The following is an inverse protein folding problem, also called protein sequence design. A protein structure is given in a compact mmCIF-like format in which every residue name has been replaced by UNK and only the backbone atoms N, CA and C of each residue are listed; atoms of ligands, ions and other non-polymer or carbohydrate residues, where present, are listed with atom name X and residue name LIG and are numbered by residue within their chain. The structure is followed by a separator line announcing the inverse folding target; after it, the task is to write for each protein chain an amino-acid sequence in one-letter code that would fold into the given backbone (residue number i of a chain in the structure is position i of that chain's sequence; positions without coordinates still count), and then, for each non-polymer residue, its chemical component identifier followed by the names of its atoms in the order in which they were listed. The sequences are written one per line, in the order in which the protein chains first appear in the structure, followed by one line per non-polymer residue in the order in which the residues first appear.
data_IF_746030557801
#
_entry.id   IF_746030557801
#
_cell.length_a   1.000
_cell.length_b   1.000
_cell.length_c   1.000
_cell.angle_alpha   90.00
_cell.angle_beta   90.00
_cell.angle_gamma   90.00
#
_symmetry.space_group_name_H-M   'P 1'
#
loop_
_entity.id
_entity.type
_entity.pdbx_description
1 polymer ?
#
# COMPACT_ATOMS: atom_id res chain seq x y z
N UNK A 1 -6.53 -16.82 -0.64
CA UNK A 1 -7.21 -16.65 0.67
C UNK A 1 -6.54 -15.73 1.62
N UNK A 2 -7.15 -15.30 2.68
CA UNK A 2 -6.61 -14.00 3.37
C UNK A 2 -4.90 -14.42 3.84
N UNK A 3 -5.69 -15.35 4.65
CA UNK A 3 -4.20 -15.63 5.49
C UNK A 3 -2.74 -15.56 4.64
N UNK A 4 -3.22 -15.64 3.33
CA UNK A 4 -2.04 -16.08 2.71
C UNK A 4 -1.35 -14.34 2.01
N UNK A 5 -2.26 -13.84 1.77
CA UNK A 5 -2.00 -12.11 1.63
C UNK A 5 -1.61 -11.54 2.81
N UNK A 6 -2.34 -11.73 4.13
CA UNK A 6 -1.49 -11.30 5.67
C UNK A 6 0.14 -11.64 5.66
N UNK A 7 0.14 -12.76 5.42
CA UNK A 7 1.37 -13.42 4.87
C UNK A 7 2.78 -12.79 4.18
N UNK A 8 2.52 -12.41 2.95
CA UNK A 8 2.95 -12.18 2.10
C UNK A 8 3.12 -10.18 3.04
N UNK A 9 1.89 -9.82 2.67
CA UNK A 9 1.77 -8.22 3.46
C UNK A 9 3.34 -8.19 5.04
N UNK A 10 2.74 -9.03 5.91
CA UNK A 10 4.06 -9.09 6.62
C UNK A 10 5.85 -8.91 6.26
N UNK A 11 5.34 -10.24 5.18
CA UNK A 11 6.94 -10.14 4.81
C UNK A 11 7.51 -9.18 3.94
N UNK A 12 6.75 -8.38 3.35
CA UNK A 12 6.70 -6.81 2.43
C UNK A 12 7.03 -6.00 3.43
N UNK A 13 6.14 -5.96 4.65
CA UNK A 13 6.78 -4.91 5.88
C UNK A 13 8.27 -5.08 6.83
N UNK A 14 8.33 -6.37 6.73
CA UNK A 14 9.95 -7.14 7.32
C UNK A 14 10.96 -6.50 5.97
N UNK A 15 10.71 -6.71 4.94
CA UNK A 15 11.72 -6.51 3.96
C UNK A 15 11.93 -5.23 4.14
N UNK A 16 10.89 -4.10 3.85
CA UNK A 16 10.88 -2.43 4.14
C UNK A 16 11.99 -2.58 5.29
N UNK A 17 11.36 -2.88 6.65
CA UNK A 17 11.89 -2.53 8.06
C UNK A 17 13.65 -2.66 8.11
N UNK A 18 14.05 -4.39 7.06
CA UNK A 18 15.17 -4.05 7.52
C UNK A 18 16.54 -3.18 6.32
N UNK A 19 15.43 -2.71 5.30
CA UNK A 19 16.38 -1.56 4.79
C UNK A 19 16.13 -0.14 5.75
N UNK A 20 14.97 -0.07 6.37
CA UNK A 20 15.19 1.57 7.30
C UNK A 20 15.74 1.14 8.27
N UNK A 21 15.98 0.29 9.22
CA UNK A 21 16.56 0.35 10.34
C UNK A 21 17.73 0.48 10.83
N UNK A 22 18.94 0.54 9.88
CA UNK A 22 19.85 0.38 9.90
C UNK A 22 20.37 1.85 9.12
N UNK A 23 19.27 2.86 8.87
CA UNK A 23 19.72 4.07 8.18
C UNK A 23 19.88 5.03 9.35
N UNK A 24 20.72 6.18 8.81
CA UNK A 24 21.37 7.03 9.67
C UNK A 24 20.31 8.15 9.90
N UNK A 25 20.39 8.84 10.23
CA UNK A 25 18.95 10.29 11.19
C UNK A 25 19.06 11.16 9.97
N UNK A 26 20.26 11.65 9.31
CA UNK A 26 20.26 11.96 8.08
C UNK A 26 19.37 11.69 7.15
N UNK A 27 19.95 10.10 6.75
CA UNK A 27 18.50 9.40 5.64
C UNK A 27 17.19 9.37 5.80
N UNK A 28 16.81 9.97 6.88
CA UNK A 28 15.45 10.15 6.89
C UNK A 28 14.81 11.21 6.61
N UNK A 29 15.85 12.05 6.37
CA UNK A 29 15.40 13.77 6.42
C UNK A 29 15.59 13.84 4.25
N UNK A 30 16.43 12.80 3.65
CA UNK A 30 16.18 13.05 2.65
C UNK A 30 14.90 13.11 1.46
N UNK A 31 15.37 13.84 0.41
CA UNK A 31 13.74 13.89 -0.50
C UNK A 31 13.21 12.58 -0.98
N UNK A 32 12.50 12.21 -1.18
CA UNK A 32 12.02 10.88 -1.95
C UNK A 32 11.75 11.34 -3.37
N UNK A 33 11.23 10.47 -4.19
CA UNK A 33 10.47 10.84 -5.49
C UNK A 33 8.84 11.36 -5.49
N UNK A 34 9.11 11.21 -4.47
CA UNK A 34 6.97 11.52 -4.12
C UNK A 34 7.13 13.20 -3.92
N UNK A 35 6.51 14.16 -4.53
CA UNK A 35 6.75 15.18 -4.26
C UNK A 35 6.71 15.94 -2.59
N UNK A 36 7.44 16.51 -2.47
CA UNK A 36 7.75 17.54 -0.82
C UNK A 36 7.30 15.93 0.38
N UNK A 37 7.59 15.13 -0.12
CA UNK A 37 8.19 13.38 0.81
C UNK A 37 9.30 13.22 0.89
N UNK A 38 9.62 13.40 2.52
CA UNK A 38 11.10 12.78 2.45
C UNK A 38 10.58 11.34 2.97
N UNK A 39 12.13 10.44 3.33
CA UNK A 39 11.85 9.14 4.15
C UNK A 39 11.14 9.03 5.23
N UNK A 40 10.86 9.77 5.60
CA UNK A 40 10.01 9.79 7.52
C UNK A 40 8.82 10.10 7.03
N UNK A 41 8.49 10.42 5.85
CA UNK A 41 6.92 10.95 4.91
C UNK A 41 6.48 9.33 4.50
N UNK A 42 7.23 9.01 3.87
CA UNK A 42 6.87 7.88 3.38
C UNK A 42 6.54 6.63 4.73
N UNK A 43 7.03 6.13 5.94
CA UNK A 43 7.33 6.04 6.47
C UNK A 43 5.90 6.12 8.06
N UNK A 44 5.83 7.34 7.74
CA UNK A 44 4.65 8.09 8.68
C UNK A 44 3.45 7.76 7.77
N UNK A 45 3.38 7.81 6.41
CA UNK A 45 2.03 7.74 5.63
C UNK A 45 1.67 5.87 5.96
N UNK A 46 2.91 4.96 5.64
CA UNK A 46 2.66 3.57 6.12
C UNK A 46 2.37 3.41 7.70
N UNK A 47 2.59 3.71 8.31
CA UNK A 47 2.19 4.08 10.05
C UNK A 47 0.80 4.53 10.56
N UNK A 48 0.45 5.47 9.96
CA UNK A 48 -1.14 6.03 9.74
C UNK A 48 -1.91 5.06 9.02
N UNK A 49 -1.66 4.68 7.53
CA UNK A 49 -2.74 4.03 7.05
C UNK A 49 -2.56 2.45 7.68
N UNK A 50 -1.32 1.69 7.93
CA UNK A 50 -1.86 1.12 8.64
C UNK A 50 -2.29 0.82 9.95
N UNK A 51 -2.50 2.07 11.23
CA UNK A 51 -3.00 2.05 12.21
C UNK A 51 -4.82 2.28 11.80
N UNK A 52 -5.00 3.00 10.51
CA UNK A 52 -6.42 2.73 10.48
C UNK A 52 -7.38 1.67 9.53
N UNK A 53 -6.23 1.32 9.14
CA UNK A 53 -6.44 -0.37 8.27
C UNK A 53 -7.07 -1.12 9.52
N UNK A 54 -6.23 -1.44 10.83
CA UNK A 54 -6.52 -1.54 12.08
C UNK A 54 -7.70 -1.53 12.08
N UNK A 55 -8.05 -0.25 12.72
CA UNK A 55 -9.27 0.38 13.02
C UNK A 55 -10.45 -0.27 12.06
N UNK A 56 -10.47 0.08 10.37
CA UNK A 56 -11.40 -0.48 9.79
C UNK A 56 -11.89 -2.30 9.82
N UNK A 57 -10.88 -2.55 10.33
CA UNK A 57 -11.20 -3.92 10.69
C UNK A 57 -11.83 -4.14 12.06
N UNK A 58 -11.34 -3.88 13.11
CA UNK A 58 -11.42 -4.13 14.60
C UNK A 58 -12.72 -3.67 15.11
N UNK A 59 -13.06 -1.95 14.51
CA UNK A 59 -14.06 -1.46 15.08
C UNK A 59 -14.68 -0.33 13.62
N UNK A 60 -15.58 -1.17 12.91
CA UNK A 60 -15.74 -0.48 11.35
C UNK A 60 -16.73 1.16 11.37
N UNK A 61 -17.57 1.05 12.74
CA UNK A 61 -18.27 2.29 13.37
C UNK A 61 -17.51 3.25 13.47
N UNK A 62 -16.20 2.59 14.27
CA UNK A 62 -15.25 3.94 14.77
C UNK A 62 -14.42 4.65 13.80
N UNK A 63 -14.15 3.07 12.34
CA UNK A 63 -13.60 3.90 11.44
C UNK A 63 -14.07 4.86 10.26
N UNK A 64 -15.71 4.64 10.38
CA UNK A 64 -16.49 5.54 9.54
C UNK A 64 -16.37 6.47 10.25
N UNK A 65 -16.48 7.03 11.89
CA UNK A 65 -16.54 8.61 12.50
C UNK A 65 -15.25 9.20 12.05
N UNK A 66 -14.28 8.16 12.26
CA UNK A 66 -12.88 8.43 11.52
C UNK A 66 -12.77 9.12 10.08
N UNK A 67 -13.39 8.11 9.67
CA UNK A 67 -13.15 8.70 7.85
C UNK A 67 -14.18 10.10 8.13
N UNK A 68 -15.12 10.54 8.42
CA UNK A 68 -15.80 11.72 8.44
C UNK A 68 -15.11 13.16 8.60
N UNK A 69 -14.56 12.78 9.86
CA UNK A 69 -13.95 13.70 10.58
C UNK A 69 -12.55 13.94 9.65
N UNK A 70 -11.65 12.99 9.54
CA UNK A 70 -10.37 12.91 8.23
C UNK A 70 -10.87 13.93 6.74
N UNK A 71 -12.03 13.20 6.13
CA UNK A 71 -12.19 14.09 5.28
C UNK A 71 -12.63 15.57 5.56
N UNK A 72 -13.37 16.20 6.23
CA UNK A 72 -13.65 17.67 6.67
C UNK A 72 -12.60 17.86 6.79
N UNK A 73 -11.20 17.54 7.50
CA UNK A 73 -10.09 18.15 7.56
C UNK A 73 -8.88 18.26 6.61
N UNK A 74 -8.95 16.85 5.90
CA UNK A 74 -8.03 16.65 4.80
C UNK A 74 -8.27 17.32 3.62
N UNK A 75 -9.57 17.82 3.12
CA UNK A 75 -9.38 19.01 2.05
C UNK A 75 -9.68 20.37 2.61
N UNK A 76 -9.50 20.89 3.37
CA UNK A 76 -9.47 22.26 4.16
C UNK A 76 -8.29 22.90 3.40
N UNK A 77 -6.96 22.51 2.66
CA UNK A 77 -6.16 23.29 2.05
C UNK A 77 -5.29 22.18 1.25
N UNK A 78 -4.59 22.83 0.53
CA UNK A 78 -3.67 21.96 -0.79
C UNK A 78 -2.68 21.00 0.10
N UNK A 79 -2.06 21.51 1.67
CA UNK A 79 -1.22 20.73 2.62
C UNK A 79 -1.98 19.98 3.80
N UNK A 80 -3.73 20.20 3.77
CA UNK A 80 -4.24 19.81 5.06
C UNK A 80 -4.01 18.18 5.11
N UNK A 81 -4.16 17.47 3.86
CA UNK A 81 -4.03 16.11 3.37
C UNK A 81 -3.02 15.05 4.36
N UNK A 82 -1.65 16.38 3.99
CA UNK A 82 -0.26 15.93 4.24
C UNK A 82 -0.11 15.97 5.83
N UNK A 83 -0.69 17.20 6.20
CA UNK A 83 -0.49 17.61 7.11
C UNK A 83 -1.55 16.71 8.61
N UNK A 84 -2.66 15.91 8.13
CA UNK A 84 -3.83 15.45 8.86
C UNK A 84 -3.04 13.86 8.63
N UNK A 85 -2.00 13.34 8.02
CA UNK A 85 -1.56 12.08 8.19
C UNK A 85 -0.21 11.66 8.64
N UNK A 86 0.50 13.27 8.28
CA UNK A 86 1.76 12.81 8.63
C UNK A 86 2.29 13.90 9.97
N UNK A 87 1.37 14.86 10.78
CA UNK A 87 2.11 15.74 11.17
C UNK A 87 2.38 14.96 12.65
N UNK A 88 1.93 14.05 13.04
CA UNK A 88 2.09 13.39 13.83
C UNK A 88 3.31 12.46 13.97
N UNK A 89 3.93 11.91 12.80
CA UNK A 89 5.07 11.54 12.27
C UNK A 89 5.89 12.04 11.99
N UNK A 90 6.22 13.74 11.73
CA UNK A 90 6.92 14.61 11.27
C UNK A 90 7.43 15.00 12.73
N UNK A 91 6.78 15.16 13.53
CA UNK A 91 7.10 15.48 15.25
C UNK A 91 7.57 14.32 16.25
N UNK A 92 7.86 13.34 15.85
CA UNK A 92 8.51 11.91 15.86
C UNK A 92 10.11 12.07 15.54
N UNK A 93 10.83 11.67 16.00
CA UNK A 93 12.27 10.91 16.63
C UNK A 93 12.43 9.99 14.90
N UNK A 94 13.38 9.66 14.18
CA UNK A 94 13.47 8.43 13.03
C UNK A 94 13.58 7.57 14.53
N UNK A 95 13.62 6.93 15.14
CA UNK A 95 13.66 5.82 16.01
C UNK A 95 12.28 5.31 16.41
N UNK A 96 12.09 6.81 17.02
CA UNK A 96 10.62 7.16 18.09
C UNK A 96 9.28 6.00 16.20
N UNK A 97 9.54 7.09 15.03
CA UNK A 97 8.97 6.78 14.13
C UNK A 97 9.10 5.50 13.73
N UNK A 98 9.97 4.80 13.75
CA UNK A 98 10.32 3.09 13.18
C UNK A 98 9.27 2.29 14.25
N UNK A 99 9.79 2.90 15.52
CA UNK A 99 8.96 1.58 16.38
C UNK A 99 7.53 2.36 16.39
N UNK A 100 7.29 3.53 16.35
CA UNK A 100 5.48 3.61 16.02
C UNK A 100 4.89 2.75 14.89
N UNK A 101 5.41 2.64 13.63
CA UNK A 101 5.25 2.05 12.36
C UNK A 101 5.25 0.59 12.87
N UNK A 102 6.35 0.24 13.24
CA UNK A 102 6.49 -1.23 13.65
C UNK A 102 4.94 -1.83 14.83
N UNK A 103 4.73 -1.36 15.21
CA UNK A 103 3.38 -1.06 16.23
C UNK A 103 2.32 -1.78 15.50
N UNK A 104 2.21 0.24 14.30
CA UNK A 104 0.71 -0.19 13.88
C UNK A 104 0.67 -1.12 12.76
N UNK A 105 1.81 -1.79 11.89
CA UNK A 105 1.85 -2.90 10.87
C UNK A 105 1.57 -4.34 12.23
N UNK A 106 2.17 -4.18 13.45
CA UNK A 106 1.99 -5.38 13.97
C UNK A 106 -0.03 -5.25 14.30
N UNK A 107 -0.35 -4.05 14.71
CA UNK A 107 -2.11 -4.43 15.37
C UNK A 107 -2.51 -4.73 14.05
N UNK A 108 -2.16 -4.11 12.34
CA UNK A 108 -3.00 -4.33 11.53
C UNK A 108 -2.91 -5.95 11.05
N UNK A 109 -1.80 -6.73 11.41
CA UNK A 109 -1.48 -8.34 11.07
C UNK A 109 -2.47 -8.95 12.13
N UNK A 110 -2.00 -8.28 13.68
CA UNK A 110 -3.28 -9.00 14.51
C UNK A 110 -4.83 -8.81 14.41
N UNK A 111 -5.35 -7.95 13.71
CA UNK A 111 -6.70 -7.55 13.14
C UNK A 111 -6.73 -8.65 11.79
N UNK A 112 -6.26 -8.29 10.90
CA UNK A 112 -6.23 -8.92 9.40
C UNK A 112 -6.71 -10.51 9.88
N UNK A 113 -6.30 -11.18 11.02
CA UNK A 113 -6.19 -12.77 11.32
C UNK A 113 -7.87 -12.86 11.88
N UNK A 114 -8.61 -11.82 12.07
CA UNK A 114 -10.02 -11.84 12.22
C UNK A 114 -10.43 -12.09 11.15
N UNK A 115 -9.80 -11.43 10.12
CA UNK A 115 -10.44 -11.30 8.26
C UNK A 115 -11.30 -12.59 7.85
N UNK A 116 -12.70 -12.98 7.56
CA UNK A 116 -13.13 -13.83 6.56
C UNK A 116 -13.00 -13.92 5.46
N UNK A 117 -12.63 -14.59 4.69
CA UNK A 117 -12.17 -14.19 3.17
C UNK A 117 -13.46 -13.90 2.17
N UNK A 118 -14.09 -13.57 2.56
CA UNK A 118 -15.73 -13.38 2.08
C UNK A 118 -16.20 -11.46 2.95
N UNK A 119 -15.22 -11.38 3.86
CA UNK A 119 -15.32 -9.90 4.50
C UNK A 119 -15.32 -8.94 3.36
N UNK A 120 -16.26 -7.89 4.11
CA UNK A 120 -16.02 -6.43 3.42
C UNK A 120 -15.46 -5.63 4.20
N UNK A 121 -14.42 -4.82 3.87
CA UNK A 121 -13.87 -3.66 4.68
C UNK A 121 -14.42 -1.88 4.17
N UNK A 122 -14.76 -1.48 5.11
CA UNK A 122 -14.96 0.00 4.68
C UNK A 122 -13.93 0.67 4.92
N UNK A 123 -13.53 1.65 3.59
CA UNK A 123 -12.39 2.36 3.72
C UNK A 123 -12.83 3.93 2.76
N UNK A 124 -11.98 5.02 3.06
CA UNK A 124 -11.63 6.46 2.40
C UNK A 124 -12.32 6.18 0.96
N UNK A 125 -12.48 5.09 0.20
CA UNK A 125 -12.89 4.90 -0.76
C UNK A 125 -14.34 4.01 -0.91
N UNK A 126 -14.68 3.17 -1.53
CA UNK A 126 -15.89 2.26 -2.08
C UNK A 126 -14.67 0.69 -1.05
N UNK A 127 -15.75 0.68 -0.60
CA UNK A 127 -15.71 -0.91 0.24
C UNK A 127 -14.80 -1.91 -0.11
N UNK A 128 -14.15 -2.86 0.00
CA UNK A 128 -13.15 -3.61 -0.50
C UNK A 128 -13.52 -4.87 0.05
N UNK A 129 -13.19 -5.95 -0.63
CA UNK A 129 -13.46 -7.52 0.14
C UNK A 129 -11.59 -7.36 0.83
N UNK A 130 -11.27 -8.24 1.66
CA UNK A 130 -10.94 -8.62 2.52
C UNK A 130 -9.18 -8.37 2.19
N UNK A 131 -9.38 -9.04 1.40
CA UNK A 131 -8.55 -10.12 0.05
C UNK A 131 -7.89 -8.72 -0.36
N UNK A 132 -8.53 -8.05 -1.23
CA UNK A 132 -8.10 -6.80 -2.13
C UNK A 132 -7.62 -5.56 -1.03
N UNK A 133 -8.11 -5.36 0.04
CA UNK A 133 -8.14 -4.13 0.70
C UNK A 133 -7.09 -5.01 1.71
N UNK A 134 -5.88 -6.23 1.89
CA UNK A 134 -4.91 -6.19 2.39
C UNK A 134 -3.67 -6.50 1.50
N UNK A 135 -4.39 -6.65 0.47
CA UNK A 135 -3.18 -6.76 -1.20
C UNK A 135 -2.65 -5.26 -1.44
N UNK A 136 -4.12 -4.04 -1.14
CA UNK A 136 -3.89 -2.77 -1.23
C UNK A 136 -2.54 -2.11 -0.28
N UNK A 137 -2.80 -2.61 0.76
CA UNK A 137 -1.40 -2.71 2.03
C UNK A 137 -0.08 -3.04 1.53
N UNK A 138 -0.48 -4.19 0.94
CA UNK A 138 0.83 -4.96 0.58
C UNK A 138 1.90 -3.79 -0.92
N UNK A 139 0.55 -3.71 -1.81
CA UNK A 139 1.39 -2.24 -2.59
C UNK A 139 1.74 -1.20 -2.13
N UNK A 140 0.65 -0.91 -1.03
CA UNK A 140 1.46 0.44 -0.68
C UNK A 140 2.66 0.51 0.15
N UNK A 141 3.27 -0.71 1.23
CA UNK A 141 4.34 -1.12 1.61
C UNK A 141 5.47 -1.20 0.58
N UNK A 142 4.97 -1.80 -0.27
CA UNK A 142 5.58 -1.70 -1.95
C UNK A 142 6.70 -0.73 -2.56
N UNK A 143 5.11 0.01 -2.83
CA UNK A 143 5.39 1.22 -3.27
C UNK A 143 6.36 2.43 -2.60
N UNK A 144 5.96 2.31 -1.43
CA UNK A 144 6.90 3.43 -0.94
C UNK A 144 7.91 2.76 -0.50
N UNK A 145 8.11 1.55 -0.32
CA UNK A 145 9.41 0.63 -0.13
C UNK A 145 10.11 0.96 -0.94
N UNK A 146 9.81 1.38 -2.12
CA UNK A 146 10.87 1.15 -3.36
C UNK A 146 11.44 2.85 -3.76
N UNK A 147 10.51 3.96 -3.51
CA UNK A 147 10.51 5.06 -3.29
C UNK A 147 11.81 5.11 -2.24
N UNK A 148 11.72 4.89 -1.31
CA UNK A 148 12.76 4.82 -0.15
C UNK A 148 14.29 3.91 -0.16
N UNK A 149 13.99 3.02 -1.14
CA UNK A 149 15.13 2.27 -1.42
C UNK A 149 16.03 3.00 -3.02
N UNK A 150 15.45 3.92 -4.01
CA UNK A 150 15.67 4.50 -4.89
C UNK A 150 16.18 5.84 -4.52
N UNK A 151 15.53 6.24 -3.03
CA UNK A 151 16.28 7.36 -2.16
C UNK A 151 17.82 7.34 -1.79
N UNK A 152 17.71 6.34 -0.94
CA UNK A 152 19.06 5.69 -0.35
C UNK A 152 19.90 5.19 -0.83
N UNK A 153 19.29 4.35 -2.34
CA UNK A 153 20.74 3.60 -3.43
C UNK A 153 20.70 2.16 -3.24
N UNK A 154 20.13 1.60 -2.04
CA UNK A 154 19.26 0.13 -2.15
C UNK A 154 19.07 -0.32 -3.09
N UNK A 155 19.84 -1.11 -4.08
CA UNK A 155 18.95 -2.19 -4.66
C UNK A 155 18.24 -3.31 -4.29
N UNK A 156 16.33 -3.20 -4.76
CA UNK A 156 16.10 -4.34 -4.24
C UNK A 156 15.67 -5.39 -4.72
N UNK A 157 15.77 -6.42 -4.27
CA UNK A 157 15.80 -7.57 -5.26
C UNK A 157 14.42 -8.12 -5.14
N UNK A 158 13.51 -8.20 -6.55
CA UNK A 158 12.27 -8.49 -6.43
C UNK A 158 11.51 -9.58 -6.23
N UNK A 159 10.34 -10.28 -5.79
CA UNK A 159 9.92 -11.31 -5.10
C UNK A 159 8.32 -12.01 -5.75
N UNK A 160 8.24 -12.75 -5.50
CA UNK A 160 6.73 -13.66 -6.19
C UNK A 160 5.70 -12.66 -5.07
N UNK A 161 5.56 -11.59 -4.30
CA UNK A 161 4.84 -10.69 -3.72
C UNK A 161 4.21 -9.72 -4.91
N UNK A 162 4.92 -9.81 -5.85
CA UNK A 162 4.38 -8.87 -7.22
C UNK A 162 3.53 -9.33 -7.61
N UNK A 163 3.28 -10.54 -7.33
CA UNK A 163 1.86 -11.34 -8.09
C UNK A 163 0.47 -10.69 -7.77
N UNK A 164 0.41 -9.88 -6.07
CA UNK A 164 -0.57 -9.48 -5.61
C UNK A 164 -0.72 -8.44 -5.98
N UNK A 165 0.36 -7.09 -6.60
CA UNK A 165 0.42 -6.00 -6.72
C UNK A 165 -0.07 -5.94 -8.40
N UNK A 166 0.40 -6.94 -8.91
CA UNK A 166 -0.32 -7.11 -10.96
C UNK A 166 -1.63 -7.28 -10.90
N UNK A 167 -1.68 -8.27 -9.93
CA UNK A 167 -3.33 -8.68 -9.53
C UNK A 167 -4.41 -7.48 -9.96
N UNK A 168 -3.72 -7.17 -8.34
CA UNK A 168 -4.39 -5.50 -8.51
C UNK A 168 -4.66 -4.78 -9.47
N UNK A 169 -3.71 -4.33 -9.93
CA UNK A 169 -3.48 -3.44 -11.25
C UNK A 169 -4.37 -3.88 -12.10
N UNK A 170 -4.45 -5.45 -12.46
CA UNK A 170 -5.58 -5.77 -13.47
C UNK A 170 -6.84 -5.58 -13.31
N UNK A 171 -7.30 -6.17 -11.99
CA UNK A 171 -8.48 -5.79 -12.09
C UNK A 171 -9.27 -4.60 -11.42
N UNK A 172 -8.49 -3.56 -11.09
CA UNK A 172 -8.52 -2.20 -10.92
C UNK A 172 -8.77 -1.40 -11.97
N UNK A 173 -7.78 -1.85 -13.39
CA UNK A 173 -7.94 -1.00 -14.60
C UNK A 173 -8.69 -0.23 -14.93
N UNK A 174 -10.04 -0.53 -14.98
CA UNK A 174 -11.44 0.36 -15.11
C UNK A 174 -11.45 1.79 -14.00
N UNK A 175 -10.96 1.01 -12.50
CA UNK A 175 -11.58 2.45 -11.63
C UNK A 175 -10.10 2.87 -12.22
N UNK A 176 -9.09 2.68 -12.60
CA UNK A 176 -8.39 3.92 -13.07
C UNK A 176 -8.17 4.88 -13.95
N UNK A 177 -9.24 4.25 -14.82
CA UNK A 177 -9.65 5.32 -15.81
C UNK A 177 -10.88 6.49 -15.42
N UNK A 178 -11.99 5.48 -14.66
CA UNK A 178 -12.76 6.01 -14.02
C UNK A 178 -12.35 7.33 -12.83
N UNK A 179 -11.16 7.36 -11.99
CA UNK A 179 -10.47 8.32 -11.44
C UNK A 179 -10.03 9.08 -12.02
N UNK A 180 -9.42 8.96 -13.48
CA UNK A 180 -8.56 9.93 -14.11
C UNK A 180 -9.78 10.83 -15.02
N UNK A 181 -11.43 10.54 -14.83
CA UNK A 181 -12.57 10.88 -15.65
C UNK A 181 -12.05 10.59 -17.15
N UNK A 182 -12.02 9.30 -17.38
CA UNK A 182 -11.51 9.12 -19.22
C UNK A 182 -12.09 7.63 -19.13
N UNK A 183 -13.24 7.61 -20.62
CA UNK A 183 -14.08 6.32 -20.54
C UNK A 183 -12.70 4.88 -20.61
N UNK A 184 -13.49 4.04 -19.92
CA UNK A 184 -12.69 2.98 -19.73
C UNK A 184 -13.26 2.29 -21.30
N UNK A 185 -11.97 1.95 -21.42
CA UNK A 185 -11.64 1.14 -22.81
C UNK A 185 -12.30 -0.35 -23.00
N UNK A 186 -13.11 -0.29 -23.92
CA UNK A 186 -14.29 -1.56 -23.98
C UNK A 186 -13.37 -3.26 -24.24
N UNK A 187 -12.38 -3.24 -24.70
CA UNK A 187 -11.52 -4.52 -25.58
C UNK A 187 -10.62 -5.26 -24.06
N UNK A 188 -10.74 -6.30 -23.66
CA UNK A 188 -10.10 -7.24 -22.96
C UNK A 188 -8.60 -6.72 -23.34
N UNK A 189 -7.90 -7.11 -22.01
CA UNK A 189 -6.55 -6.79 -21.82
C UNK A 189 -5.93 -8.27 -21.11
N UNK A 190 -4.95 -8.79 -21.89
CA UNK A 190 -4.21 -10.20 -21.10
C UNK A 190 -2.61 -9.29 -20.90
N UNK A 191 -2.23 -9.65 -19.62
CA UNK A 191 -1.44 -9.55 -19.10
C UNK A 191 -0.58 -10.77 -18.81
N UNK A 192 0.59 -10.82 -19.44
CA UNK A 192 1.72 -12.15 -18.75
C UNK A 192 2.85 -11.32 -18.50
N UNK A 193 3.17 -12.15 -17.64
CA UNK A 193 4.26 -11.25 -16.70
C UNK A 193 5.18 -12.68 -15.99
N UNK A 194 6.80 -12.77 -16.12
CA UNK A 194 7.70 -13.32 -15.86
C UNK A 194 7.82 -13.20 -14.86
N UNK A 195 7.66 -13.81 -13.78
CA UNK A 195 7.59 -13.79 -12.04
C UNK A 195 9.50 -13.65 -11.65
N UNK A 196 9.82 -13.12 -10.67
CA UNK A 196 10.77 -13.15 -10.16
C UNK A 196 11.36 -14.61 -10.22
N UNK A 197 11.09 -15.62 -9.67
CA UNK A 197 10.87 -16.89 -9.81
C UNK A 197 11.29 -18.16 -10.90
N UNK A 198 10.89 -17.15 -11.97
CA UNK A 198 10.92 -17.36 -13.28
C UNK A 198 9.59 -18.32 -13.95
N UNK A 199 8.40 -18.10 -13.08
CA UNK A 199 7.20 -18.45 -13.30
C UNK A 199 6.13 -17.86 -14.60
N UNK A 200 5.24 -18.09 -15.48
CA UNK A 200 4.74 -17.32 -16.06
C UNK A 200 3.31 -16.73 -15.33
N UNK A 201 2.97 -16.23 -15.28
CA UNK A 201 1.80 -15.45 -14.30
C UNK A 201 0.91 -14.91 -15.72
N UNK A 202 -0.72 -15.20 -16.02
CA UNK A 202 -0.99 -15.05 -16.68
C UNK A 202 -2.51 -14.29 -16.76
N UNK A 203 -3.25 -13.18 -16.56
CA UNK A 203 -4.45 -12.36 -16.52
C UNK A 203 -5.28 -12.44 -17.59
N UNK A 204 -6.68 -12.25 -17.48
CA UNK A 204 -7.46 -12.20 -19.30
C UNK A 204 -7.29 -13.40 -20.12
N UNK A 205 -8.51 -13.08 -20.77
CA UNK A 205 -8.60 -13.95 -21.91
C UNK A 205 -7.27 -14.10 -23.11
N UNK A 206 -7.36 -15.63 -23.52
CA UNK A 206 -6.37 -15.64 -24.62
C UNK A 206 -6.32 -14.83 -25.86
N UNK A 207 -7.55 -13.83 -26.08
CA UNK A 207 -7.82 -13.17 -26.93
C UNK A 207 -8.18 -12.00 -26.89
N UNK A 208 -7.46 -11.51 -26.60
CA UNK A 208 -7.92 -10.05 -26.06
C UNK A 208 -7.40 -8.91 -27.00
N UNK A 209 -7.96 -8.06 -26.77
CA UNK A 209 -7.52 -7.18 -28.02
C UNK A 209 -5.99 -5.91 -27.63
N UNK A 210 -5.51 -6.38 -26.54
CA UNK A 210 -4.19 -5.83 -26.26
C UNK A 210 -3.66 -6.32 -25.24
N UNK A 211 -2.47 -6.50 -25.37
CA UNK A 211 -1.52 -7.21 -24.38
C UNK A 211 -0.43 -6.71 -24.09
N UNK A 212 -0.16 -6.78 -22.46
CA UNK A 212 1.21 -6.52 -22.07
C UNK A 212 1.45 -7.25 -21.25
N UNK A 213 3.32 -7.53 -22.05
CA UNK A 213 4.29 -8.54 -21.17
C UNK A 213 5.21 -8.21 -20.94
N UNK A 214 5.98 -8.79 -19.80
CA UNK A 214 7.23 -8.28 -19.09
C UNK A 214 7.75 -9.69 -18.19
N UNK A 215 9.11 -8.61 -17.34
CA UNK A 215 9.03 -9.06 -16.32
C UNK A 215 8.19 -8.51 -15.14
N UNK A 216 7.95 -9.27 -14.18
CA UNK A 216 7.39 -8.58 -12.84
C UNK A 216 8.01 -7.93 -11.85
#
# INVERSE_FOLDING_TARGET
TVASVIADLVAEQDALDAVVAPLAAEDWERATPSPRWAVRDQIGHLAFFDMTAALAIDDPEGFVAHRESFVATAFASATSADDATLGEARAMSAPDLLDHWRRQRASLAAAATTCADDARIEWYGPSMGAKSFLTARLMEAWAHGQDICDTVGIEREPTDRLRHIAQLGYITRGWTYINRGLDVPAGDVQVTLTSPSGETWVWGPDQAEATVTGSA
#
